data_IF_334531043869
#
_entry.id   IF_334531043869
#
_cell.length_a   1.000
_cell.length_b   1.000
_cell.length_c   1.000
_cell.angle_alpha   90.00
_cell.angle_beta   90.00
_cell.angle_gamma   90.00
#
_symmetry.space_group_name_H-M   'P 1'
#
loop_
_entity.id
_entity.type
_entity.pdbx_description
1 polymer ?
#
# COMPACT_ATOMS: atom_id res chain seq x y z
N UNK A 1 -86.82 -4.76 -33.03
CA UNK A 1 -86.35 -5.47 -31.89
C UNK A 1 -84.56 -4.84 -31.82
N UNK A 2 -84.17 -4.26 -30.95
CA UNK A 2 -82.93 -4.15 -30.29
C UNK A 2 -81.98 -3.65 -31.14
N UNK A 3 -81.50 -2.09 -30.54
CA UNK A 3 -79.72 -1.89 -30.05
C UNK A 3 -79.70 -0.89 -29.71
N UNK A 4 -79.27 0.25 -29.11
CA UNK A 4 -78.49 0.62 -27.53
C UNK A 4 -77.10 1.23 -28.36
N UNK A 5 -77.39 2.64 -27.98
CA UNK A 5 -75.71 2.99 -27.54
C UNK A 5 -74.95 3.35 -28.43
N UNK A 6 -74.46 4.37 -28.40
CA UNK A 6 -73.65 5.25 -26.93
C UNK A 6 -73.38 6.76 -28.02
N UNK A 7 -73.55 7.72 -26.98
CA UNK A 7 -72.53 9.14 -27.11
C UNK A 7 -70.99 8.83 -27.17
N UNK A 8 -70.56 9.71 -28.08
CA UNK A 8 -69.15 9.71 -28.34
C UNK A 8 -68.61 10.43 -27.33
N UNK A 9 -68.26 9.95 -26.20
CA UNK A 9 -67.50 11.42 -25.09
C UNK A 9 -66.10 12.01 -25.66
N UNK A 10 -66.13 13.63 -25.84
CA UNK A 10 -65.32 14.52 -25.82
C UNK A 10 -64.27 14.03 -24.89
N UNK A 11 -62.60 13.67 -25.18
CA UNK A 11 -62.00 13.94 -24.61
C UNK A 11 -61.00 14.87 -24.53
N UNK A 12 -60.67 15.64 -24.06
CA UNK A 12 -60.13 17.12 -24.30
C UNK A 12 -58.37 16.26 -23.50
N UNK A 13 -58.05 17.09 -24.19
CA UNK A 13 -56.34 16.94 -24.88
C UNK A 13 -56.01 18.10 -23.68
N UNK A 14 -55.67 18.19 -22.68
CA UNK A 14 -54.84 19.37 -21.86
C UNK A 14 -53.47 18.84 -22.86
N UNK A 15 -53.44 20.24 -23.33
CA UNK A 15 -51.56 20.05 -23.58
C UNK A 15 -51.13 20.99 -22.93
N UNK A 16 -50.72 19.87 -21.89
CA UNK A 16 -49.05 20.51 -21.04
C UNK A 16 -48.48 21.58 -22.05
N UNK A 17 -48.11 22.54 -21.41
CA UNK A 17 -47.52 23.36 -22.21
C UNK A 17 -45.85 23.22 -20.82
N UNK A 18 -44.81 23.25 -21.75
CA UNK A 18 -43.51 23.32 -21.22
C UNK A 18 -43.35 24.23 -20.17
N UNK A 19 -43.32 24.25 -18.93
CA UNK A 19 -42.83 24.96 -18.17
C UNK A 19 -41.38 25.69 -18.50
N UNK A 20 -40.87 26.50 -19.10
CA UNK A 20 -40.16 27.25 -19.28
C UNK A 20 -38.98 27.56 -18.30
N UNK A 21 -37.69 26.05 -17.83
CA UNK A 21 -37.23 26.25 -16.46
C UNK A 21 -36.11 27.35 -16.44
N UNK A 22 -35.88 28.41 -15.84
CA UNK A 22 -35.06 29.53 -15.63
C UNK A 22 -34.07 28.67 -15.90
N UNK A 23 -33.04 29.26 -17.15
CA UNK A 23 -31.63 28.84 -17.90
C UNK A 23 -30.79 29.11 -16.53
N UNK A 24 -30.76 30.32 -15.91
CA UNK A 24 -29.49 30.49 -14.51
C UNK A 24 -29.61 29.59 -13.64
N UNK A 25 -30.08 28.23 -13.08
CA UNK A 25 -30.11 27.58 -11.94
C UNK A 25 -29.21 26.36 -12.91
N UNK A 26 -28.91 26.06 -13.87
CA UNK A 26 -28.34 25.03 -14.35
C UNK A 26 -26.96 25.24 -14.96
N UNK A 27 -26.19 26.73 -14.50
CA UNK A 27 -25.16 26.75 -14.59
C UNK A 27 -24.18 26.36 -13.51
N UNK A 28 -24.27 26.66 -12.67
CA UNK A 28 -24.04 25.66 -10.90
C UNK A 28 -23.27 24.50 -10.91
N UNK A 29 -24.18 23.88 -11.25
CA UNK A 29 -24.19 22.02 -11.24
C UNK A 29 -23.19 21.93 -12.11
N UNK A 30 -22.73 22.15 -13.51
CA UNK A 30 -21.52 21.79 -14.00
C UNK A 30 -20.06 22.32 -14.35
N UNK A 31 -20.04 22.98 -13.04
CA UNK A 31 -18.42 23.75 -12.87
C UNK A 31 -18.05 22.95 -11.74
N UNK A 32 -18.94 22.13 -11.53
CA UNK A 32 -17.97 20.78 -10.28
C UNK A 32 -18.09 19.06 -11.16
N UNK A 33 -17.78 19.30 -12.68
CA UNK A 33 -16.68 18.48 -13.33
C UNK A 33 -15.12 18.37 -13.08
N UNK A 34 -14.84 18.67 -11.77
CA UNK A 34 -13.16 18.80 -11.53
C UNK A 34 -12.44 17.87 -12.49
N UNK A 35 -12.20 18.09 -13.18
CA UNK A 35 -10.99 17.46 -14.16
C UNK A 35 -10.55 16.73 -13.56
N UNK A 36 -10.73 14.97 -12.99
CA UNK A 36 -9.76 14.17 -12.65
C UNK A 36 -9.39 13.72 -14.03
N UNK A 37 -8.25 14.66 -14.47
CA UNK A 37 -6.96 13.81 -14.87
C UNK A 37 -6.47 13.04 -14.08
N UNK A 38 -6.13 11.59 -14.60
CA UNK A 38 -5.13 10.64 -14.03
C UNK A 38 -4.31 11.85 -14.63
N UNK A 39 -3.24 12.66 -13.49
CA UNK A 39 -1.70 12.77 -13.20
C UNK A 39 -1.37 11.64 -13.06
N UNK A 40 -0.34 11.17 -14.05
CA UNK A 40 0.15 9.65 -13.60
C UNK A 40 1.61 10.64 -13.01
N UNK A 41 0.99 10.84 -11.65
CA UNK A 41 1.90 11.19 -10.48
C UNK A 41 3.12 10.44 -10.91
N UNK A 42 3.97 11.24 -11.15
CA UNK A 42 5.25 10.38 -11.31
C UNK A 42 5.54 9.79 -10.04
N UNK A 43 5.58 8.46 -9.73
CA UNK A 43 6.23 7.35 -8.54
C UNK A 43 7.75 7.77 -8.17
N UNK A 44 7.84 8.45 -7.39
CA UNK A 44 8.80 9.19 -6.85
C UNK A 44 9.43 8.28 -5.61
N UNK A 45 8.82 8.25 -4.62
CA UNK A 45 8.82 7.34 -3.61
C UNK A 45 7.68 6.41 -2.92
N UNK A 46 8.19 5.12 -2.52
CA UNK A 46 7.24 3.89 -2.19
C UNK A 46 8.17 3.72 -0.69
N UNK A 47 7.33 3.50 0.55
CA UNK A 47 7.77 2.92 1.24
C UNK A 47 6.93 1.61 1.42
N UNK A 48 7.25 1.08 2.26
CA UNK A 48 6.52 -0.17 2.41
C UNK A 48 7.49 -0.80 3.86
N UNK A 49 6.75 -1.72 4.21
CA UNK A 49 6.85 -2.63 6.33
C UNK A 49 6.51 -3.60 6.43
N UNK A 50 7.01 -4.19 7.10
CA UNK A 50 7.04 -5.92 7.64
C UNK A 50 5.45 -5.82 8.03
N UNK A 51 4.18 -5.31 8.12
CA UNK A 51 2.98 -5.69 8.67
C UNK A 51 2.16 -4.86 7.55
N UNK A 52 3.20 -4.59 6.15
CA UNK A 52 1.79 -4.74 4.72
C UNK A 52 0.94 -3.34 4.77
N UNK A 53 1.88 -2.59 5.20
CA UNK A 53 1.47 -1.11 5.08
C UNK A 53 2.25 -0.30 4.05
N UNK A 54 1.89 0.26 3.16
CA UNK A 54 2.55 0.90 1.74
C UNK A 54 2.29 2.53 1.64
N UNK A 55 2.87 3.21 1.64
CA UNK A 55 2.45 4.62 1.17
C UNK A 55 3.35 5.04 -0.29
N UNK A 56 2.68 5.75 -1.23
CA UNK A 56 3.00 6.46 -2.47
C UNK A 56 2.97 7.34 -2.62
N UNK A 57 4.34 8.12 -2.47
CA UNK A 57 4.53 9.79 -3.16
C UNK A 57 3.97 10.40 -0.94
N UNK A 58 3.75 10.09 0.11
CA UNK A 58 3.05 10.25 1.21
C UNK A 58 1.64 10.04 1.29
N UNK A 59 0.88 9.29 0.25
CA UNK A 59 -0.25 8.79 0.54
C UNK A 59 -0.19 7.20 0.45
N UNK A 60 -1.14 6.82 1.23
CA UNK A 60 -1.58 5.38 1.60
C UNK A 60 -1.58 4.76 -0.07
N UNK A 61 -1.00 3.76 0.25
CA UNK A 61 -1.06 2.99 -0.71
C UNK A 61 -1.81 1.61 -1.13
N UNK A 62 -2.21 0.38 -1.72
CA UNK A 62 -2.06 -0.68 -1.39
C UNK A 62 -2.20 -1.31 -0.40
N UNK A 63 -2.79 -2.34 0.58
CA UNK A 63 -2.27 -2.84 1.52
C UNK A 63 -1.30 -3.99 1.48
N UNK A 64 -0.37 -4.40 1.90
CA UNK A 64 0.30 -5.64 1.37
C UNK A 64 -0.48 -6.83 2.08
N UNK A 65 -0.58 -7.71 1.05
CA UNK A 65 -1.54 -9.20 1.56
C UNK A 65 -0.23 -10.50 1.68
N UNK A 66 -0.61 -11.23 2.09
CA UNK A 66 0.16 -12.34 2.48
C UNK A 66 -0.37 -13.65 0.74
N UNK A 67 0.81 -13.90 -0.25
CA UNK A 67 0.72 -13.86 -1.53
C UNK A 67 1.76 -15.36 -1.92
N UNK A 68 1.65 -16.15 -2.72
CA UNK A 68 2.64 -16.95 -3.29
C UNK A 68 3.75 -16.14 -3.93
N UNK A 69 4.75 -16.57 -3.78
CA UNK A 69 5.93 -16.10 -4.30
C UNK A 69 6.23 -16.73 -5.61
N UNK A 70 6.44 -16.21 -7.04
CA UNK A 70 6.37 -17.17 -8.52
C UNK A 70 7.52 -18.01 -8.32
N UNK A 71 8.70 -17.42 -8.00
CA UNK A 71 10.04 -18.02 -8.30
C UNK A 71 10.26 -19.53 -7.25
N UNK A 72 9.97 -18.87 -5.93
CA UNK A 72 10.42 -19.65 -4.96
C UNK A 72 9.22 -20.76 -4.95
N UNK A 73 8.17 -20.25 -4.73
CA UNK A 73 6.80 -20.73 -4.33
C UNK A 73 6.44 -20.43 -2.79
N UNK A 74 7.18 -19.86 -1.88
CA UNK A 74 6.82 -19.59 -0.64
C UNK A 74 6.17 -18.52 -0.81
N UNK A 75 5.48 -18.20 0.58
CA UNK A 75 4.45 -17.19 1.73
C UNK A 75 5.55 -16.45 1.65
N UNK A 76 4.78 -15.51 1.37
CA UNK A 76 5.54 -13.83 1.71
C UNK A 76 4.51 -12.72 1.68
N UNK A 77 5.18 -11.69 2.44
CA UNK A 77 4.51 -10.21 1.76
C UNK A 77 4.15 -9.65 1.14
N UNK A 78 3.25 -9.76 0.11
CA UNK A 78 3.29 -9.16 -1.37
C UNK A 78 2.51 -7.73 -1.61
N UNK A 79 3.65 -6.67 -1.61
CA UNK A 79 2.72 -5.28 -2.26
C UNK A 79 2.77 -5.36 -4.08
N UNK A 80 1.72 -4.74 -4.41
CA UNK A 80 1.23 -4.20 -5.76
C UNK A 80 1.99 -3.39 -5.78
N UNK A 81 2.93 -2.70 -6.69
CA UNK A 81 3.79 -1.71 -7.19
C UNK A 81 2.76 -1.32 -8.33
N UNK A 82 2.55 0.39 -7.83
CA UNK A 82 1.83 1.46 -8.29
C UNK A 82 1.71 1.31 -10.15
N UNK A 83 1.43 0.46 -11.06
CA UNK A 83 1.40 0.78 -12.38
C UNK A 83 2.59 0.33 -13.39
N UNK A 84 3.19 -0.35 -12.87
CA UNK A 84 4.76 -0.96 -13.46
C UNK A 84 5.09 -2.08 -12.91
N UNK A 85 6.18 -3.02 -13.55
CA UNK A 85 6.43 -3.96 -12.93
C UNK A 85 7.61 -4.41 -12.57
N UNK A 86 8.39 -3.67 -12.53
CA UNK A 86 9.48 -3.71 -11.77
C UNK A 86 10.64 -4.04 -12.98
N UNK A 87 12.15 -3.91 -12.55
CA UNK A 87 12.71 -5.27 -12.98
C UNK A 87 13.30 -5.81 -12.06
N UNK A 88 13.43 -7.54 -12.63
CA UNK A 88 13.34 -8.06 -11.85
C UNK A 88 14.95 -8.80 -11.13
N UNK A 89 14.83 -9.10 -9.71
CA UNK A 89 16.57 -9.23 -9.07
C UNK A 89 15.84 -9.34 -7.41
N UNK A 90 16.89 -9.21 -6.76
CA UNK A 90 16.58 -9.71 -5.40
C UNK A 90 17.53 -7.92 -4.77
N UNK A 91 16.63 -7.61 -3.52
CA UNK A 91 17.75 -6.76 -2.70
C UNK A 91 17.47 -7.52 -1.56
N UNK A 92 18.89 -7.65 -0.93
CA UNK A 92 18.81 -8.47 0.52
C UNK A 92 19.69 -7.37 0.83
N UNK A 93 18.98 -7.64 2.02
CA UNK A 93 18.44 -6.40 3.52
C UNK A 93 19.66 -7.77 4.51
N UNK A 94 20.72 -6.21 5.24
CA UNK A 94 21.61 -7.11 6.25
C UNK A 94 22.10 -5.77 7.26
N UNK A 95 22.13 -6.53 8.33
CA UNK A 95 22.64 -5.77 9.71
C UNK A 95 24.32 -5.84 9.67
N UNK A 96 24.92 -4.64 9.43
CA UNK A 96 26.42 -4.41 9.65
C UNK A 96 27.04 -3.83 8.40
N UNK A 97 28.75 -4.19 8.15
CA UNK A 97 29.33 -3.47 6.65
C UNK A 97 30.27 -5.41 6.05
N UNK A 98 29.91 -4.71 5.08
CA UNK A 98 30.57 -5.70 3.77
C UNK A 98 29.96 -6.94 3.37
N UNK A 99 29.70 -7.69 2.38
CA UNK A 99 29.17 -8.55 2.18
C UNK A 99 28.45 -9.21 2.93
N UNK A 100 27.29 -9.23 3.70
CA UNK A 100 27.15 -10.58 4.53
C UNK A 100 27.04 -11.81 4.01
N UNK A 101 27.94 -12.68 5.26
CA UNK A 101 27.85 -14.26 5.41
C UNK A 101 26.26 -14.43 5.27
N UNK A 102 25.82 -15.79 4.40
CA UNK A 102 24.52 -15.85 4.00
C UNK A 102 23.61 -15.85 5.46
N UNK A 103 24.35 -15.95 6.72
CA UNK A 103 24.06 -15.89 8.17
C UNK A 103 23.22 -14.37 8.82
N UNK A 104 23.47 -13.42 7.95
CA UNK A 104 23.87 -12.57 8.17
C UNK A 104 22.27 -11.80 7.37
N UNK A 105 22.14 -11.97 6.83
CA UNK A 105 20.71 -11.88 6.34
C UNK A 105 19.36 -11.77 6.67
N UNK A 106 19.14 -10.53 7.29
CA UNK A 106 17.90 -10.55 7.37
C UNK A 106 16.66 -10.57 6.56
N UNK A 107 16.64 -10.13 5.69
CA UNK A 107 16.03 -9.85 4.61
C UNK A 107 16.42 -10.21 2.91
N UNK A 108 14.82 -10.26 2.39
CA UNK A 108 15.36 -10.49 0.97
C UNK A 108 13.74 -9.66 0.30
N UNK A 109 14.35 -8.73 -0.45
CA UNK A 109 13.17 -7.79 -1.56
C UNK A 109 13.17 -8.28 -2.73
N UNK A 110 12.07 -8.97 -3.01
CA UNK A 110 11.83 -9.76 -4.59
C UNK A 110 11.37 -8.99 -5.48
N UNK A 111 11.63 -9.15 -6.76
CA UNK A 111 10.98 -8.32 -7.42
C UNK A 111 10.87 -9.25 -9.21
N UNK A 112 9.96 -10.63 -9.38
CA UNK A 112 9.95 -10.96 -10.38
C UNK A 112 9.63 -10.24 -11.16
N UNK A 113 9.18 -9.09 -11.33
CA UNK A 113 8.99 -8.84 -12.78
C UNK A 113 7.66 -8.76 -13.05
N UNK A 114 6.41 -8.66 -12.57
CA UNK A 114 5.19 -8.89 -12.89
C UNK A 114 4.48 -7.82 -11.79
N UNK A 115 4.78 -6.98 -11.76
CA UNK A 115 4.24 -5.71 -11.03
C UNK A 115 4.39 -6.14 -9.40
N UNK A 116 4.33 -7.02 -8.68
CA UNK A 116 4.64 -7.55 -7.67
C UNK A 116 5.74 -7.29 -7.04
N UNK A 117 6.05 -6.87 -5.52
CA UNK A 117 7.18 -6.78 -4.79
C UNK A 117 6.74 -7.81 -3.37
N UNK A 118 7.67 -8.94 -2.90
CA UNK A 118 7.80 -9.86 -2.09
C UNK A 118 8.61 -9.78 -0.95
N UNK A 119 8.16 -9.19 0.64
CA UNK A 119 9.07 -8.94 1.51
C UNK A 119 9.27 -10.31 2.62
N UNK A 120 10.79 -10.61 2.39
CA UNK A 120 10.71 -11.73 3.21
C UNK A 120 11.61 -11.69 4.39
N UNK A 121 11.32 -11.35 5.71
CA UNK A 121 11.85 -11.15 6.58
C UNK A 121 11.99 -12.37 7.57
N UNK A 122 13.20 -12.76 7.92
CA UNK A 122 14.03 -13.88 8.50
C UNK A 122 13.18 -13.80 10.10
N UNK A 123 12.22 -14.72 10.58
CA UNK A 123 11.94 -14.75 11.81
C UNK A 123 12.72 -14.62 12.96
N UNK A 124 12.74 -13.46 13.82
CA UNK A 124 13.29 -13.27 15.01
C UNK A 124 12.75 -14.67 15.93
N UNK A 125 13.86 -15.45 16.98
CA UNK A 125 13.21 -16.36 17.81
C UNK A 125 12.79 -15.79 18.92
N UNK A 126 13.36 -14.58 18.86
CA UNK A 126 13.25 -13.49 20.09
C UNK A 126 11.93 -12.51 19.88
N UNK A 127 11.35 -12.30 18.78
CA UNK A 127 9.89 -11.91 18.79
C UNK A 127 8.37 -12.52 19.26
N UNK A 128 7.97 -11.46 20.01
CA UNK A 128 7.29 -12.06 20.88
C UNK A 128 5.72 -11.95 19.34
N UNK A 129 5.77 -11.34 18.70
CA UNK A 129 4.55 -11.16 17.40
C UNK A 129 5.02 -10.62 16.71
N UNK A 130 4.85 -12.12 15.61
CA UNK A 130 5.69 -12.50 14.45
C UNK A 130 4.60 -11.20 13.55
N UNK A 131 5.92 -10.63 12.48
CA UNK A 131 4.87 -9.61 11.73
C UNK A 131 4.54 -10.23 10.11
N UNK A 132 4.03 -10.09 9.28
CA UNK A 132 3.43 -10.58 8.30
C UNK A 132 4.38 -10.96 7.32
N UNK A 133 5.70 -10.34 7.26
CA UNK A 133 6.96 -10.75 6.22
C UNK A 133 7.69 -11.73 6.75
N UNK A 134 7.32 -11.92 8.54
CA UNK A 134 8.44 -13.30 8.61
C UNK A 134 8.10 -14.62 8.21
N UNK A 135 9.03 -14.93 7.67
CA UNK A 135 9.12 -16.15 6.80
C UNK A 135 10.69 -17.25 8.10
N UNK A 136 9.82 -18.66 7.98
CA UNK A 136 11.11 -19.48 8.63
C UNK A 136 12.61 -19.80 7.97
N UNK A 137 12.70 -19.37 6.96
CA UNK A 137 13.76 -19.64 5.95
C UNK A 137 13.65 -18.48 4.74
N UNK A 138 14.76 -17.95 4.34
CA UNK A 138 14.98 -16.82 3.60
C UNK A 138 14.88 -17.30 1.85
N UNK A 139 14.18 -17.26 1.08
CA UNK A 139 14.68 -18.04 0.22
C UNK A 139 16.03 -17.89 -0.58
N UNK A 140 15.99 -18.78 -1.98
CA UNK A 140 17.41 -18.87 -2.40
C UNK A 140 17.92 -17.68 -3.28
N UNK A 141 18.62 -16.89 -3.39
CA UNK A 141 18.68 -15.74 -4.53
C UNK A 141 18.80 -15.66 -5.91
N UNK A 142 18.38 -14.87 -6.72
CA UNK A 142 18.04 -14.84 -8.01
C UNK A 142 19.16 -13.81 -8.51
N UNK A 143 19.14 -14.17 -9.57
CA UNK A 143 20.61 -13.02 -10.15
C UNK A 143 19.82 -12.16 -11.18
N UNK A 144 19.82 -10.67 -11.46
CA UNK A 144 21.18 -9.72 -10.71
C UNK A 144 20.57 -9.74 -8.75
N UNK A 145 21.39 -9.60 -8.14
CA UNK A 145 20.69 -9.01 -6.74
C UNK A 145 21.96 -8.05 -6.35
N UNK A 146 21.61 -7.02 -5.46
CA UNK A 146 22.19 -6.48 -4.27
C UNK A 146 22.01 -6.32 -2.77
N UNK A 147 23.43 -6.11 -2.27
CA UNK A 147 23.40 -6.02 -1.17
C UNK A 147 23.81 -4.86 -0.63
N UNK A 148 22.18 -4.72 0.52
CA UNK A 148 22.31 -2.96 1.68
C UNK A 148 22.20 -3.04 2.41
N UNK A 149 22.81 -2.31 3.32
CA UNK A 149 22.73 -2.23 5.39
C UNK A 149 21.52 -1.33 5.40
N UNK A 150 20.77 -1.83 5.95
CA UNK A 150 20.10 -1.43 7.29
C UNK A 150 20.67 -0.65 7.95
N UNK A 151 20.12 0.59 8.36
CA UNK A 151 20.17 1.86 9.42
C UNK A 151 19.48 1.42 10.13
N UNK A 152 19.95 1.40 11.50
CA UNK A 152 18.82 1.38 12.77
C UNK A 152 19.52 0.70 13.77
N UNK A 153 19.09 -0.11 14.60
CA UNK A 153 18.59 -0.68 16.12
C UNK A 153 17.59 -1.49 15.20
N UNK A 154 18.50 -3.25 15.59
CA UNK A 154 17.10 -4.26 15.57
C UNK A 154 15.60 -3.44 15.94
N UNK A 155 14.70 -3.68 15.14
CA UNK A 155 13.06 -3.62 15.80
C UNK A 155 12.84 -2.21 15.17
N UNK A 156 13.80 -1.50 14.88
CA UNK A 156 13.65 0.20 14.18
C UNK A 156 14.88 0.62 13.29
N UNK A 157 14.60 -0.04 12.34
CA UNK A 157 15.90 -0.19 10.89
C UNK A 157 15.20 0.44 9.79
N UNK A 158 15.94 0.83 8.59
CA UNK A 158 15.18 0.56 7.83
C UNK A 158 16.26 0.75 6.83
N UNK A 159 16.17 0.46 5.14
CA UNK A 159 17.10 0.42 4.19
C UNK A 159 16.63 1.75 2.73
N UNK A 160 17.06 2.09 2.26
CA UNK A 160 16.53 3.40 1.53
C UNK A 160 17.84 2.53 -0.01
N UNK A 161 16.33 2.67 -1.06
CA UNK A 161 17.29 1.90 -2.21
C UNK A 161 16.49 2.62 -3.71
N UNK A 162 17.65 3.47 -3.92
CA UNK A 162 17.33 3.88 -5.54
C UNK A 162 17.72 3.35 -6.95
N UNK A 163 16.63 2.95 -7.35
CA UNK A 163 17.35 1.26 -8.42
C UNK A 163 17.63 2.27 -9.57
N UNK A 164 17.27 3.35 -10.48
CA UNK A 164 17.29 3.89 -11.59
C UNK A 164 16.40 3.28 -12.73
N UNK A 165 16.80 3.51 -13.75
CA UNK A 165 15.63 3.09 -14.90
C UNK A 165 16.04 1.53 -15.07
N UNK A 166 17.39 0.68 -14.79
CA UNK A 166 17.96 -0.78 -14.99
C UNK A 166 18.49 -1.42 -13.50
N UNK A 167 17.96 -0.34 -12.95
CA UNK A 167 18.28 -1.11 -11.76
C UNK A 167 17.09 -2.06 -10.73
N UNK A 168 16.98 -3.15 -9.93
CA UNK A 168 16.52 -4.05 -9.71
C UNK A 168 14.84 -3.56 -8.91
N UNK A 169 13.81 -3.71 -9.34
CA UNK A 169 12.81 -2.72 -9.50
C UNK A 169 12.41 -1.36 -9.65
N UNK A 170 13.29 -1.16 -10.57
CA UNK A 170 13.89 0.12 -11.34
C UNK A 170 12.24 -0.10 -12.19
N UNK A 171 12.11 0.95 -13.02
CA UNK A 171 11.43 1.48 -14.05
C UNK A 171 11.83 2.43 -15.07
N UNK A 172 11.76 2.30 -16.52
CA UNK A 172 12.03 3.66 -17.50
C UNK A 172 11.13 4.76 -17.22
N UNK A 173 9.80 4.47 -16.96
CA UNK A 173 9.20 5.57 -17.30
C UNK A 173 9.32 6.16 -16.06
N UNK A 174 9.55 6.60 -14.86
CA UNK A 174 9.86 6.26 -13.51
C UNK A 174 11.60 6.34 -13.02
N UNK A 175 11.96 6.77 -13.93
CA UNK A 175 13.54 7.09 -13.47
C UNK A 175 14.01 7.22 -11.77
N UNK A 176 13.66 8.02 -11.57
CA UNK A 176 13.61 8.98 -10.39
C UNK A 176 12.83 7.72 -8.69
N UNK A 177 12.40 6.98 -9.09
CA UNK A 177 12.14 5.97 -8.08
C UNK A 177 13.23 5.94 -6.75
N UNK A 178 12.62 5.81 -5.80
CA UNK A 178 13.32 5.74 -4.23
C UNK A 178 12.70 4.62 -4.27
N UNK A 179 12.73 3.64 -2.77
CA UNK A 179 11.95 3.06 -2.43
C UNK A 179 12.36 2.82 -0.45
N UNK A 180 11.83 2.78 0.38
CA UNK A 180 12.13 3.00 2.02
C UNK A 180 11.74 1.55 2.52
N UNK A 181 12.02 0.27 2.67
CA UNK A 181 11.84 -0.93 3.62
C UNK A 181 12.15 -0.45 5.00
N UNK A 182 11.11 -0.42 5.34
CA UNK A 182 10.89 -0.74 7.08
C UNK A 182 10.76 -2.08 7.78
N UNK A 183 12.00 -2.11 8.60
CA UNK A 183 11.79 -3.21 9.63
C UNK A 183 11.31 -2.61 10.90
N UNK A 184 10.37 -3.49 10.82
CA UNK A 184 9.22 -3.02 12.18
C UNK A 184 9.00 -1.62 12.68
N UNK A 185 7.85 -1.37 12.96
CA UNK A 185 7.34 -0.04 13.58
C UNK A 185 7.69 -0.28 14.71
N UNK A 186 8.50 0.71 15.75
CA UNK A 186 8.61 0.63 16.99
C UNK A 186 7.46 0.64 17.93
N UNK A 187 7.60 -0.58 18.33
CA UNK A 187 6.07 -0.67 19.28
C UNK A 187 6.01 0.38 20.73
N UNK A 188 4.75 0.91 20.65
CA UNK A 188 4.23 2.20 21.32
C UNK A 188 5.05 1.23 22.67
N UNK A 189 6.21 1.25 23.74
CA UNK A 189 6.37 0.74 24.55
C UNK A 189 5.06 0.94 25.46
N UNK A 190 5.51 -0.81 25.69
CA UNK A 190 4.68 -1.01 26.84
C UNK A 190 4.43 -0.12 28.42
N UNK A 191 5.61 -0.14 28.38
CA UNK A 191 6.30 0.83 29.74
C UNK A 191 5.26 2.45 29.45
N UNK A 192 5.35 2.66 28.63
CA UNK A 192 4.22 4.39 28.54
C UNK A 192 2.90 3.94 29.05
N UNK A 193 2.06 3.43 28.02
CA UNK A 193 1.13 3.12 28.26
C UNK A 193 0.95 2.25 29.78
N UNK A 194 1.27 1.47 30.33
CA UNK A 194 1.30 1.03 31.49
C UNK A 194 1.56 2.66 32.55
N UNK A 195 2.42 3.18 32.57
CA UNK A 195 2.61 4.26 33.22
C UNK A 195 1.68 5.27 33.16
N UNK A 196 0.53 5.54 31.98
CA UNK A 196 -0.39 6.54 31.47
C UNK A 196 -1.74 5.77 32.31
N UNK A 197 -1.60 4.73 32.12
CA UNK A 197 -2.78 3.97 32.67
C UNK A 197 -2.99 3.59 34.08
N UNK A 198 -1.81 3.30 34.79
CA UNK A 198 -1.20 3.01 36.29
C UNK A 198 -1.41 4.89 36.94
N UNK A 199 -0.91 5.65 36.09
CA UNK A 199 -0.98 6.86 36.62
C UNK A 199 -2.80 7.87 37.05
N UNK A 200 -3.56 7.32 35.60
CA UNK A 200 -4.75 7.56 35.80
C UNK A 200 -5.15 6.98 36.96
N UNK A 201 -5.22 5.92 37.05
CA UNK A 201 -6.15 4.62 38.17
C UNK A 201 -5.40 5.37 39.64
N UNK A 202 -4.09 5.59 39.49
CA UNK A 202 -3.97 6.56 40.55
C UNK A 202 -4.30 7.32 41.22
N UNK A 203 -4.38 8.10 40.13
CA UNK A 203 -5.13 9.42 40.13
C UNK A 203 -6.43 9.71 40.40
N UNK A 204 -7.25 8.75 39.98
CA UNK A 204 -8.75 8.42 40.41
C UNK A 204 -9.30 8.16 41.20
N UNK A 205 -8.12 7.16 41.80
CA UNK A 205 -8.50 6.45 43.39
C UNK A 205 -8.07 7.69 44.18
N UNK A 206 -7.13 8.81 44.06
CA UNK A 206 -7.16 10.33 45.28
C UNK A 206 -8.34 10.83 45.77
N UNK A 207 -9.01 10.69 44.49
CA UNK A 207 -10.54 11.52 44.23
C UNK A 207 -11.65 10.81 44.59
N UNK A 208 -11.52 9.68 44.85
CA UNK A 208 -12.42 8.78 46.08
C UNK A 208 -12.17 8.90 47.44
#
# INVERSE_FOLDING_TARGET
MSSTLKKSEIVERQTMTPRKMNSRMAAIIVALAATATPLFAQIGHIQVDENGNMTINGNPGPPGVIGIEPISGLQALCYQLPGYAGNPGDIVLFSGFEPPSANERSDVIRFPGNGNMYFFSLIDDQDPNPDKADVPALPPLINPNVFIEEIGPEGNNNATWTPGPGGIGGDAANPNIEYLFISDVPEPGALALTVLGGGLLLAFRRRR
#
